data_IF_172698520521
#
_entry.id   IF_172698520521
#
_cell.length_a   1.000
_cell.length_b   1.000
_cell.length_c   1.000
_cell.angle_alpha   90.00
_cell.angle_beta   90.00
_cell.angle_gamma   90.00
#
_symmetry.space_group_name_H-M   'P 1'
#
loop_
_entity.id
_entity.type
_entity.pdbx_description
1 polymer ?
#
# COMPACT_ATOMS: atom_id res chain seq x y z
N UNK A 1 81.81 34.97 54.48
CA UNK A 1 81.98 34.92 53.36
C UNK A 1 80.92 34.11 52.02
N UNK A 2 82.12 33.35 52.09
CA UNK A 2 81.88 32.16 51.30
C UNK A 2 80.29 31.56 51.33
N UNK A 3 79.65 31.24 52.40
CA UNK A 3 78.70 30.91 52.51
C UNK A 3 77.28 31.26 51.87
N UNK A 4 77.27 32.80 52.09
CA UNK A 4 76.50 33.71 51.60
C UNK A 4 76.29 33.59 50.14
N UNK A 5 77.42 33.83 49.66
CA UNK A 5 77.67 33.51 48.17
C UNK A 5 77.23 32.21 47.32
N UNK A 6 77.59 30.92 48.26
CA UNK A 6 76.83 29.79 47.75
C UNK A 6 75.43 29.77 47.55
N UNK A 7 74.91 30.34 48.57
CA UNK A 7 73.24 30.35 49.04
C UNK A 7 72.82 31.55 48.19
N UNK A 8 73.21 32.46 47.59
CA UNK A 8 73.12 33.38 46.65
C UNK A 8 73.09 32.91 45.30
N UNK A 9 74.12 31.91 44.97
CA UNK A 9 73.74 31.24 43.68
C UNK A 9 73.13 30.27 43.42
N UNK A 10 72.64 29.63 44.82
CA UNK A 10 71.69 28.47 44.87
C UNK A 10 70.12 29.20 44.57
N UNK A 11 69.79 30.11 44.86
CA UNK A 11 69.13 30.63 45.15
C UNK A 11 68.64 31.42 43.70
N UNK A 12 69.95 32.06 42.97
CA UNK A 12 69.55 32.76 41.63
C UNK A 12 69.26 31.53 40.75
N UNK A 13 70.01 29.86 41.01
CA UNK A 13 69.63 28.88 40.37
C UNK A 13 68.27 28.40 40.34
N UNK A 14 67.66 28.54 41.44
CA UNK A 14 66.28 27.95 41.59
C UNK A 14 64.94 28.64 41.36
N UNK A 15 65.30 29.95 41.01
CA UNK A 15 64.58 31.15 40.68
C UNK A 15 64.49 31.11 39.02
N UNK A 16 65.63 31.24 38.81
CA UNK A 16 65.94 30.84 37.08
C UNK A 16 65.55 29.30 36.67
N UNK A 17 65.40 28.57 36.96
CA UNK A 17 64.87 26.79 37.10
C UNK A 17 63.43 26.99 36.96
N UNK A 18 63.16 27.68 37.78
CA UNK A 18 61.47 27.74 38.08
C UNK A 18 60.65 29.23 36.86
N UNK A 19 61.78 30.32 36.96
CA UNK A 19 61.36 30.94 35.34
C UNK A 19 61.08 30.16 34.14
N UNK A 20 61.70 29.33 33.99
CA UNK A 20 61.64 28.53 33.01
C UNK A 20 60.97 27.44 32.79
N UNK A 21 60.37 26.94 34.16
CA UNK A 21 59.64 26.05 34.31
C UNK A 21 58.00 26.90 34.31
N UNK A 22 57.95 28.20 34.37
CA UNK A 22 56.48 28.81 34.33
C UNK A 22 56.44 29.22 32.88
N UNK A 23 57.74 29.42 32.15
CA UNK A 23 57.51 29.89 30.75
C UNK A 23 56.98 28.83 29.65
N UNK A 24 57.51 27.25 30.36
CA UNK A 24 57.18 26.22 29.37
C UNK A 24 55.51 26.10 29.88
N UNK A 25 55.04 25.80 30.84
CA UNK A 25 53.73 25.83 31.41
C UNK A 25 52.92 26.93 30.81
N UNK A 26 53.28 28.27 30.54
CA UNK A 26 52.47 29.33 29.90
C UNK A 26 52.74 29.16 28.54
N UNK A 27 53.97 28.45 27.94
CA UNK A 27 53.54 27.89 26.46
C UNK A 27 52.58 26.91 26.53
N UNK A 28 52.39 26.34 26.60
CA UNK A 28 51.47 24.77 27.01
C UNK A 28 50.38 24.84 27.15
N UNK A 29 50.43 25.97 27.88
CA UNK A 29 48.53 26.47 27.72
C UNK A 29 48.14 27.33 27.18
N UNK A 30 49.27 28.43 26.63
CA UNK A 30 48.76 29.01 25.38
C UNK A 30 48.42 28.23 23.73
N UNK A 31 48.65 27.16 23.89
CA UNK A 31 49.15 26.12 22.34
C UNK A 31 47.74 25.49 23.11
N UNK A 32 47.34 25.01 23.99
CA UNK A 32 46.29 24.27 24.45
C UNK A 32 45.19 24.86 24.39
N UNK A 33 44.95 26.60 24.84
CA UNK A 33 44.15 27.54 24.17
C UNK A 33 43.36 27.62 22.59
N UNK A 34 45.06 27.62 22.20
CA UNK A 34 45.05 27.92 20.32
C UNK A 34 44.23 26.81 19.69
N UNK A 35 44.95 25.32 20.27
CA UNK A 35 44.19 24.03 19.95
C UNK A 35 42.57 23.70 20.11
N UNK A 36 42.22 24.10 21.38
CA UNK A 36 40.58 24.42 21.64
C UNK A 36 40.17 25.06 20.70
N UNK A 37 40.43 26.57 20.26
CA UNK A 37 39.89 27.41 19.35
C UNK A 37 40.12 27.17 17.90
N UNK A 38 40.67 26.23 17.28
CA UNK A 38 40.75 25.38 16.30
C UNK A 38 39.89 24.59 16.18
N UNK A 39 39.48 24.25 16.98
CA UNK A 39 38.60 22.81 17.84
C UNK A 39 36.96 23.12 17.35
N UNK A 40 36.97 24.12 18.19
CA UNK A 40 35.81 25.13 17.92
C UNK A 40 35.34 25.25 16.72
N UNK A 41 36.09 26.17 15.85
CA UNK A 41 36.19 27.06 14.92
C UNK A 41 35.49 25.76 14.03
N UNK A 42 36.77 24.92 13.76
CA UNK A 42 35.99 23.68 12.77
C UNK A 42 34.67 23.03 12.93
N UNK A 43 34.55 22.72 14.01
CA UNK A 43 32.84 22.24 15.12
C UNK A 43 31.78 23.53 14.09
N UNK A 44 31.92 24.51 14.52
CA UNK A 44 31.34 25.69 14.60
C UNK A 44 31.28 25.54 12.55
N UNK A 45 31.98 25.39 12.00
CA UNK A 45 32.32 25.43 10.96
C UNK A 45 31.77 23.93 10.21
N UNK A 46 31.52 23.28 10.81
CA UNK A 46 30.92 21.94 10.39
C UNK A 46 29.02 21.91 11.04
N UNK A 47 28.86 22.62 11.77
CA UNK A 47 27.26 22.90 12.23
C UNK A 47 26.95 23.64 11.55
N UNK A 48 27.51 24.68 10.61
CA UNK A 48 27.17 25.95 9.97
C UNK A 48 26.96 25.16 8.45
N UNK A 49 27.72 24.06 7.95
CA UNK A 49 27.55 23.54 6.69
C UNK A 49 26.82 23.05 6.57
N UNK A 50 25.97 22.12 7.79
CA UNK A 50 24.84 21.23 8.09
C UNK A 50 23.71 21.72 7.64
N UNK A 51 23.51 22.77 8.63
CA UNK A 51 22.56 24.12 8.64
C UNK A 51 22.20 24.04 6.91
N UNK A 52 23.20 25.03 6.54
CA UNK A 52 23.17 25.19 4.90
C UNK A 52 22.80 23.77 4.24
N UNK A 53 23.04 23.06 4.10
CA UNK A 53 22.90 22.03 3.63
C UNK A 53 21.50 21.84 3.79
N UNK A 54 21.23 21.48 5.15
CA UNK A 54 19.71 21.02 5.95
C UNK A 54 18.75 22.41 4.54
N UNK A 55 18.92 23.48 4.79
CA UNK A 55 18.39 24.97 4.21
C UNK A 55 18.10 24.88 3.07
N UNK A 56 19.29 24.67 1.94
CA UNK A 56 18.86 23.77 1.10
C UNK A 56 18.38 22.58 0.32
N UNK A 57 18.41 22.03 1.23
CA UNK A 57 16.99 20.01 1.33
C UNK A 57 15.74 20.91 1.79
N UNK A 58 15.42 22.09 2.61
CA UNK A 58 14.13 22.11 2.70
C UNK A 58 13.21 23.23 1.85
N UNK A 59 14.27 24.13 1.61
CA UNK A 59 14.15 24.66 0.01
C UNK A 59 13.48 24.07 -1.13
N UNK A 60 14.47 22.87 -1.32
CA UNK A 60 14.30 22.16 -2.42
C UNK A 60 12.47 21.32 -2.27
N UNK A 61 12.67 21.03 -0.76
CA UNK A 61 10.98 20.46 -0.93
C UNK A 61 9.89 21.16 -0.43
N UNK A 62 10.07 22.57 -0.73
CA UNK A 62 9.10 23.84 -0.54
C UNK A 62 8.24 23.15 -1.85
N UNK A 63 7.09 22.80 -1.58
CA UNK A 63 5.96 22.60 -2.77
C UNK A 63 6.00 23.68 -3.56
N UNK A 64 6.67 24.05 -4.63
CA UNK A 64 6.49 24.68 -5.79
C UNK A 64 5.07 24.98 -6.50
N UNK A 65 3.88 26.19 -6.10
CA UNK A 65 2.79 26.18 -6.67
C UNK A 65 2.41 26.10 -7.87
N UNK A 66 2.40 25.35 -8.84
CA UNK A 66 2.25 25.55 -10.21
C UNK A 66 1.33 26.15 -10.76
N UNK A 67 1.47 27.45 -12.19
CA UNK A 67 0.88 28.34 -12.51
C UNK A 67 -0.63 27.78 -13.44
N UNK A 68 -1.79 28.46 -12.96
CA UNK A 68 -2.73 28.16 -14.02
C UNK A 68 -2.53 28.45 -15.37
N UNK A 69 -3.55 27.83 -15.97
CA UNK A 69 -3.60 28.14 -17.82
C UNK A 69 -4.71 29.36 -18.01
N UNK A 70 -4.67 30.65 -17.95
CA UNK A 70 -5.60 31.75 -18.49
C UNK A 70 -6.59 30.83 -19.63
N UNK A 71 -7.75 31.57 -19.14
CA UNK A 71 -8.86 30.87 -20.34
C UNK A 71 -9.15 29.45 -20.24
N UNK A 72 -8.58 28.67 -19.47
CA UNK A 72 -8.78 27.29 -19.11
C UNK A 72 -9.95 27.00 -18.65
N UNK A 73 -11.49 26.69 -19.02
CA UNK A 73 -12.14 26.26 -18.26
C UNK A 73 -11.90 24.59 -17.41
N UNK A 74 -12.71 24.84 -16.37
CA UNK A 74 -13.00 23.35 -15.63
C UNK A 74 -14.16 22.46 -16.95
N UNK A 75 -13.98 21.10 -17.13
CA UNK A 75 -14.57 20.04 -18.18
C UNK A 75 -16.21 20.12 -17.87
N UNK A 76 -17.25 19.93 -18.40
CA UNK A 76 -18.22 19.60 -18.01
C UNK A 76 -18.85 18.73 -17.22
N UNK A 77 -17.74 17.62 -17.26
CA UNK A 77 -18.12 16.08 -16.25
C UNK A 77 -16.63 16.04 -15.60
N UNK A 78 -16.63 16.32 -14.40
CA UNK A 78 -15.74 15.49 -13.72
C UNK A 78 -15.57 14.37 -13.50
N UNK A 79 -14.51 14.16 -14.03
CA UNK A 79 -14.02 12.16 -13.73
C UNK A 79 -13.35 11.83 -12.60
N UNK A 80 -13.47 11.37 -11.80
CA UNK A 80 -12.73 11.18 -10.67
C UNK A 80 -11.53 10.10 -10.95
N UNK A 81 -10.27 9.97 -10.36
CA UNK A 81 -9.03 9.25 -11.09
C UNK A 81 -9.55 7.78 -10.21
N UNK A 82 -9.03 7.27 -10.81
CA UNK A 82 -8.40 5.40 -10.32
C UNK A 82 -8.22 5.78 -9.04
N UNK A 83 -8.23 5.14 -8.13
CA UNK A 83 -7.21 4.59 -6.56
C UNK A 83 -6.10 4.72 -6.96
N UNK A 84 -5.24 5.42 -5.49
CA UNK A 84 -4.03 5.83 -5.63
C UNK A 84 -3.05 4.18 -5.93
N UNK A 85 -3.72 3.08 -5.33
CA UNK A 85 -3.54 1.50 -5.29
C UNK A 85 -3.10 1.43 -6.65
N UNK A 86 -4.14 1.21 -7.48
CA UNK A 86 -4.52 0.94 -8.46
C UNK A 86 -2.87 1.91 -9.77
N UNK A 87 -2.94 3.32 -9.29
CA UNK A 87 -1.69 4.32 -10.37
C UNK A 87 -0.62 3.46 -9.61
N UNK A 88 -0.37 3.35 -8.40
CA UNK A 88 1.09 2.53 -7.70
C UNK A 88 1.25 1.67 -8.80
N UNK A 89 0.21 0.08 -8.71
CA UNK A 89 0.45 -0.93 -9.52
C UNK A 89 0.55 -1.06 -11.13
N UNK A 90 0.12 -0.09 -11.50
CA UNK A 90 0.30 0.45 -12.96
C UNK A 90 1.87 1.03 -13.02
N UNK A 91 2.47 2.03 -12.02
CA UNK A 91 3.42 2.40 -12.18
C UNK A 91 5.02 1.92 -12.23
N UNK A 92 4.53 0.41 -11.47
CA UNK A 92 5.41 -0.98 -11.41
C UNK A 92 5.22 -1.95 -12.09
N UNK A 93 4.66 -1.99 -12.63
CA UNK A 93 3.86 -2.65 -13.92
C UNK A 93 3.43 -4.06 -13.66
N UNK A 94 2.81 -3.62 -12.21
CA UNK A 94 1.85 -5.13 -11.60
C UNK A 94 0.75 -5.36 -12.12
N UNK A 95 0.01 -6.09 -12.32
CA UNK A 95 -1.55 -6.64 -12.26
C UNK A 95 -2.11 -5.66 -11.15
N UNK A 96 -3.48 -5.39 -11.97
CA UNK A 96 -4.48 -4.47 -11.36
C UNK A 96 -5.46 -4.93 -11.71
N UNK A 97 -6.78 -5.28 -10.85
CA UNK A 97 -7.96 -5.32 -11.55
C UNK A 97 -8.86 -4.19 -12.35
N UNK A 98 -9.10 -4.51 -13.52
CA UNK A 98 -9.60 -3.43 -14.19
C UNK A 98 -10.84 -3.13 -13.70
N UNK A 99 -11.18 -3.14 -12.63
CA UNK A 99 -12.50 -2.83 -11.61
C UNK A 99 -12.00 -1.35 -11.56
N UNK A 100 -10.76 -0.81 -10.85
CA UNK A 100 -10.70 0.14 -10.89
C UNK A 100 -10.53 1.56 -11.42
N UNK A 101 -10.75 0.96 -12.75
CA UNK A 101 -10.53 1.86 -13.84
C UNK A 101 -12.20 2.33 -14.53
N UNK A 102 -13.47 1.25 -13.56
CA UNK A 102 -14.73 1.63 -14.22
C UNK A 102 -15.24 2.56 -13.70
N UNK A 103 -16.69 2.99 -13.71
CA UNK A 103 -16.98 4.46 -13.24
C UNK A 103 -17.15 3.45 -11.53
N UNK A 104 -17.53 2.56 -11.16
CA UNK A 104 -17.76 2.68 -9.80
C UNK A 104 -16.72 2.20 -8.87
N UNK A 105 -15.17 1.90 -9.46
CA UNK A 105 -14.25 1.67 -8.66
C UNK A 105 -13.71 2.97 -9.10
N UNK A 106 -13.78 3.92 -9.73
CA UNK A 106 -13.07 5.58 -9.45
C UNK A 106 -14.14 6.17 -8.48
N UNK A 107 -15.24 6.10 -8.66
CA UNK A 107 -16.36 5.96 -7.66
C UNK A 107 -16.16 5.74 -5.96
N UNK A 108 -15.73 4.33 -6.15
CA UNK A 108 -15.52 3.91 -4.37
C UNK A 108 -13.88 4.67 -4.09
N UNK A 109 -12.55 5.01 -5.31
CA UNK A 109 -11.80 5.75 -5.09
C UNK A 109 -11.58 7.63 -3.96
N UNK A 110 -12.79 7.67 -5.17
CA UNK A 110 -13.04 9.13 -4.56
C UNK A 110 -13.70 9.26 -3.09
N UNK A 111 -14.23 8.49 -2.57
CA UNK A 111 -14.78 8.31 -1.23
C UNK A 111 -13.31 8.22 0.31
N UNK A 112 -12.53 7.27 -0.49
CA UNK A 112 -10.72 7.80 0.16
C UNK A 112 -10.45 9.00 -0.13
N UNK A 113 -10.06 9.22 -1.24
CA UNK A 113 -9.51 10.84 -0.99
C UNK A 113 -10.27 11.88 -0.72
N UNK A 114 -11.59 11.85 -0.41
CA UNK A 114 -12.46 13.49 0.00
C UNK A 114 -12.03 12.97 1.62
N UNK A 115 -11.08 12.12 2.25
CA UNK A 115 -10.74 12.07 3.82
C UNK A 115 -9.59 12.24 3.56
N UNK A 116 -8.92 13.34 4.08
CA UNK A 116 -7.85 14.03 4.99
C UNK A 116 -7.13 12.95 5.78
N UNK A 117 -7.98 12.07 6.26
CA UNK A 117 -7.02 10.78 7.11
C UNK A 117 -6.41 10.10 6.07
N UNK A 118 -7.05 9.53 4.96
CA UNK A 118 -5.84 8.68 4.07
C UNK A 118 -4.75 8.23 3.93
N UNK A 119 -4.20 10.18 3.81
CA UNK A 119 -2.82 10.60 3.71
C UNK A 119 -1.91 10.53 4.42
N UNK A 120 -2.66 11.10 5.76
CA UNK A 120 -2.15 11.12 7.06
C UNK A 120 -1.64 9.46 7.54
N UNK A 121 -2.56 8.32 6.84
CA UNK A 121 -2.25 7.11 8.14
C UNK A 121 -1.20 6.43 7.29
N UNK A 122 0.36 6.25 7.30
CA UNK A 122 1.09 5.57 6.99
C UNK A 122 1.28 3.67 7.30
N UNK A 123 1.24 2.86 6.14
CA UNK A 123 1.68 1.98 5.69
C UNK A 123 2.96 1.12 6.01
N UNK A 124 3.13 -0.07 6.30
CA UNK A 124 4.47 -0.58 5.94
C UNK A 124 4.57 -1.77 5.19
N UNK A 125 5.52 -1.58 4.16
CA UNK A 125 5.12 -2.47 3.43
C UNK A 125 6.54 -2.92 2.50
N UNK A 126 7.07 -4.15 2.14
CA UNK A 126 8.24 -4.53 2.02
C UNK A 126 8.50 -4.63 0.30
N UNK A 127 9.59 -3.88 -0.11
CA UNK A 127 10.11 -3.73 -1.42
C UNK A 127 11.07 -4.30 -1.39
N UNK A 128 11.84 -5.93 -2.16
CA UNK A 128 13.34 -6.01 -2.31
C UNK A 128 14.02 -6.38 -1.58
N UNK A 129 13.28 -6.88 -0.25
CA UNK A 129 13.85 -7.14 1.27
C UNK A 129 13.61 -6.20 2.20
N UNK A 130 13.15 -4.72 1.72
CA UNK A 130 13.78 -3.80 2.30
C UNK A 130 12.26 -3.24 3.24
N UNK A 131 11.84 -2.54 4.15
CA UNK A 131 10.48 -2.27 4.39
C UNK A 131 10.44 -0.72 4.53
N UNK A 132 9.65 -0.26 3.46
CA UNK A 132 9.09 1.12 3.30
C UNK A 132 8.15 1.42 3.85
N UNK A 133 7.75 2.70 3.97
CA UNK A 133 6.83 3.89 4.89
C UNK A 133 6.11 4.06 3.60
N UNK A 134 4.96 3.85 3.54
CA UNK A 134 3.99 4.40 2.38
C UNK A 134 2.77 4.87 2.55
N UNK A 135 1.64 5.59 2.45
CA UNK A 135 0.62 6.28 2.39
C UNK A 135 0.01 4.84 2.70
N UNK A 136 -1.31 4.64 3.24
CA UNK A 136 -2.24 3.55 3.59
C UNK A 136 -3.05 3.30 1.77
N UNK A 137 -3.29 4.44 1.72
CA UNK A 137 -4.42 4.46 0.73
C UNK A 137 -3.42 4.13 -1.01
N UNK A 138 -2.53 3.95 -0.94
CA UNK A 138 -1.18 3.71 -1.84
C UNK A 138 -0.69 1.64 -1.86
N UNK A 139 -1.27 1.38 -1.25
CA UNK A 139 -0.98 -0.27 -0.70
C UNK A 139 -1.95 -1.20 -0.41
N UNK A 140 -3.20 -0.19 -0.31
CA UNK A 140 -4.81 -1.23 0.54
C UNK A 140 -5.61 -0.99 -0.71
N UNK A 141 -5.55 -2.19 -1.38
CA UNK A 141 -7.06 -2.81 -2.02
C UNK A 141 -7.90 -2.20 -1.44
N UNK A 142 -9.11 -2.16 -2.34
CA UNK A 142 -10.40 -1.67 -1.78
C UNK A 142 -10.99 -2.61 -1.71
N UNK A 143 -11.66 -2.89 -0.67
CA UNK A 143 -12.66 -4.21 -0.56
C UNK A 143 -13.85 -4.69 -1.43
N UNK A 144 -14.45 -3.87 -2.33
CA UNK A 144 -15.00 -4.13 -3.30
C UNK A 144 -14.46 -3.99 -4.71
N UNK A 145 -13.16 -4.50 -4.58
CA UNK A 145 -12.86 -4.94 -6.18
C UNK A 145 -13.55 -6.10 -6.45
N UNK A 146 -13.49 -5.68 -7.73
CA UNK A 146 -14.07 -7.18 -8.60
C UNK A 146 -13.66 -7.79 -9.53
N UNK A 147 -13.10 -9.20 -9.28
CA UNK A 147 -11.65 -9.77 -10.73
C UNK A 147 -12.65 -9.56 -11.97
N UNK A 148 -11.54 -9.68 -13.14
CA UNK A 148 -11.78 -9.41 -14.19
C UNK A 148 -12.96 -10.47 -14.92
N UNK A 149 -12.85 -11.72 -14.41
CA UNK A 149 -13.92 -12.47 -14.67
C UNK A 149 -15.28 -12.68 -13.90
N UNK A 150 -15.58 -11.66 -13.61
CA UNK A 150 -16.51 -11.15 -12.78
C UNK A 150 -17.47 -10.46 -13.39
N UNK A 151 -16.71 -8.94 -14.14
CA UNK A 151 -17.04 -7.89 -14.40
C UNK A 151 -18.03 -8.69 -15.34
N UNK A 152 -19.09 -7.44 -15.70
CA UNK A 152 -20.17 -7.48 -17.42
C UNK A 152 -19.28 -7.43 -18.26
N UNK A 153 -19.09 -7.95 -19.43
CA UNK A 153 -18.90 -7.49 -20.82
C UNK A 153 -18.73 -6.38 -20.90
N UNK A 154 -19.87 -5.34 -20.85
CA UNK A 154 -20.03 -3.66 -21.17
C UNK A 154 -19.14 -3.15 -20.47
N UNK A 155 -19.17 -3.73 -18.91
CA UNK A 155 -17.83 -2.64 -17.75
C UNK A 155 -16.69 -3.18 -18.33
N UNK A 156 -16.08 -4.76 -19.01
CA UNK A 156 -14.87 -4.70 -19.37
C UNK A 156 -14.55 -3.39 -20.76
N UNK A 157 -15.49 -3.37 -21.48
CA UNK A 157 -15.19 -2.70 -22.74
C UNK A 157 -15.04 -1.39 -22.66
N UNK A 158 -15.93 -0.59 -21.32
CA UNK A 158 -15.63 0.48 -20.86
C UNK A 158 -14.31 0.68 -20.56
N UNK A 159 -13.72 -0.50 -19.20
CA UNK A 159 -12.79 -0.23 -18.67
C UNK A 159 -11.53 0.11 -19.11
N UNK A 160 -11.28 -1.19 -20.11
CA UNK A 160 -10.17 -1.00 -21.11
C UNK A 160 -9.69 -0.29 -21.66
N UNK A 161 -10.49 0.84 -21.98
CA UNK A 161 -9.79 1.78 -22.97
C UNK A 161 -9.14 2.94 -21.80
N UNK A 162 -9.68 2.98 -20.04
CA UNK A 162 -9.57 4.18 -19.03
C UNK A 162 -8.51 2.92 -18.41
N UNK A 163 -8.05 1.96 -18.18
CA UNK A 163 -6.92 1.73 -18.52
C UNK A 163 -5.66 1.64 -19.61
N UNK A 164 -5.58 1.49 -20.53
CA UNK A 164 -5.04 1.99 -21.44
C UNK A 164 -4.38 3.50 -21.28
N UNK A 165 -5.79 4.47 -21.08
CA UNK A 165 -4.95 5.89 -20.78
C UNK A 165 -4.24 5.91 -19.86
N UNK A 166 -4.42 5.38 -18.59
CA UNK A 166 -4.30 4.95 -16.86
C UNK A 166 -2.50 4.55 -17.29
N UNK A 167 -2.47 3.65 -18.26
CA UNK A 167 -0.88 2.86 -18.33
C UNK A 167 0.05 3.83 -19.37
N UNK A 168 -0.46 4.55 -20.42
CA UNK A 168 -0.05 5.91 -21.46
C UNK A 168 0.63 6.72 -20.14
N UNK A 169 -0.46 7.20 -19.05
CA UNK A 169 -0.04 8.49 -18.24
C UNK A 169 1.24 7.65 -17.48
N UNK A 170 1.35 6.26 -17.24
CA UNK A 170 2.33 5.87 -16.36
C UNK A 170 3.20 5.43 -17.16
N UNK A 171 3.65 6.43 -18.28
CA UNK A 171 4.62 6.04 -19.30
C UNK A 171 4.96 4.91 -19.33
N UNK A 172 4.05 3.62 -19.64
CA UNK A 172 4.13 2.59 -20.26
C UNK A 172 5.05 2.79 -22.03
N UNK A 173 6.05 1.55 -21.78
CA UNK A 173 6.30 0.96 -23.45
C UNK A 173 5.33 1.35 -24.15
N UNK A 174 5.44 1.91 -25.65
CA UNK A 174 4.29 1.89 -26.90
C UNK A 174 4.26 0.90 -27.32
N UNK A 175 5.28 0.25 -27.71
CA UNK A 175 5.31 -1.67 -27.81
C UNK A 175 4.45 -2.54 -27.20
N UNK A 176 4.21 -2.40 -25.87
CA UNK A 176 3.29 -2.98 -24.58
C UNK A 176 1.85 -2.44 -24.64
N UNK A 177 1.61 -0.86 -24.52
CA UNK A 177 0.40 -0.23 -25.02
C UNK A 177 -0.20 -0.80 -26.29
N UNK A 178 0.49 -0.75 -27.15
CA UNK A 178 -0.14 -1.33 -28.81
C UNK A 178 -0.41 -2.79 -28.75
N UNK A 179 0.31 -3.72 -27.85
CA UNK A 179 -0.01 -5.19 -28.00
C UNK A 179 -1.05 -5.43 -26.82
N UNK A 180 -1.69 -4.69 -25.69
CA UNK A 180 -2.30 -4.76 -25.37
C UNK A 180 -3.86 -4.39 -25.72
N UNK A 181 -3.92 -2.48 -26.29
CA UNK A 181 -5.17 -2.86 -27.01
C UNK A 181 -5.33 -3.66 -28.05
N UNK A 182 -4.50 -4.22 -29.31
CA UNK A 182 -4.99 -4.86 -30.33
C UNK A 182 -5.15 -6.46 -29.33
N UNK A 183 -4.76 -6.77 -28.17
CA UNK A 183 -5.60 -8.25 -27.61
C UNK A 183 -6.82 -8.04 -27.04
N UNK A 184 -7.30 -6.51 -26.54
CA UNK A 184 -8.67 -6.25 -26.07
C UNK A 184 -9.50 -6.40 -26.82
N UNK A 185 -8.85 -5.82 -28.38
CA UNK A 185 -9.44 -6.24 -29.86
C UNK A 185 -10.01 -7.13 -30.09
N UNK A 186 -8.85 -8.11 -30.11
CA UNK A 186 -9.23 -9.31 -30.29
C UNK A 186 -10.22 -10.34 -29.60
N UNK A 187 -10.00 -9.99 -28.47
CA UNK A 187 -11.05 -10.24 -27.16
C UNK A 187 -12.45 -10.07 -27.72
N UNK A 188 -12.46 -8.96 -27.57
CA UNK A 188 -13.89 -7.90 -27.98
C UNK A 188 -14.73 -8.24 -29.57
N UNK A 189 -13.34 -9.19 -30.34
CA UNK A 189 -13.82 -9.46 -31.62
C UNK A 189 -14.41 -10.75 -32.19
N UNK A 190 -13.82 -11.58 -30.54
CA UNK A 190 -14.12 -13.12 -30.70
C UNK A 190 -14.90 -13.97 -31.27
N UNK A 191 -15.22 -14.63 -32.04
CA UNK A 191 -16.31 -15.35 -32.45
C UNK A 191 -17.36 -15.94 -31.27
N UNK A 192 -16.36 -16.38 -30.20
CA UNK A 192 -16.94 -17.21 -28.50
C UNK A 192 -17.85 -15.95 -27.82
N UNK A 193 -17.75 -14.67 -28.12
CA UNK A 193 -18.29 -13.91 -27.66
C UNK A 193 -20.07 -13.78 -28.00
N UNK A 194 -20.17 -14.40 -29.17
CA UNK A 194 -21.68 -14.97 -29.41
C UNK A 194 -22.54 -16.37 -28.75
N UNK A 195 -21.06 -16.95 -28.27
CA UNK A 195 -21.91 -18.39 -28.03
C UNK A 195 -22.74 -18.03 -26.53
N UNK A 196 -23.52 -19.50 -26.13
CA UNK A 196 -24.01 -18.96 -24.18
C UNK A 196 -22.84 -19.16 -23.69
N UNK A 197 -22.72 -18.26 -22.81
CA UNK A 197 -21.93 -18.50 -21.60
C UNK A 197 -20.59 -17.90 -22.20
N UNK A 198 -20.31 -16.93 -23.58
CA UNK A 198 -19.36 -16.42 -23.95
C UNK A 198 -18.17 -15.60 -24.14
N UNK A 199 -19.59 -14.16 -23.37
CA UNK A 199 -18.71 -13.49 -22.62
C UNK A 199 -17.95 -13.38 -21.35
N UNK A 200 -18.26 -14.47 -20.88
CA UNK A 200 -17.34 -15.00 -19.34
C UNK A 200 -16.40 -15.87 -19.30
N UNK A 201 -16.38 -16.71 -20.82
CA UNK A 201 -15.59 -17.18 -21.47
C UNK A 201 -14.22 -16.48 -21.52
N UNK A 202 -14.67 -15.57 -22.42
CA UNK A 202 -13.59 -14.54 -23.23
C UNK A 202 -13.30 -13.49 -21.49
N UNK A 203 -14.18 -13.09 -20.69
CA UNK A 203 -13.22 -12.33 -19.17
C UNK A 203 -12.41 -13.15 -19.05
N UNK A 204 -12.77 -14.61 -18.63
CA UNK A 204 -12.03 -15.79 -17.62
C UNK A 204 -10.76 -15.66 -18.22
N UNK A 205 -10.94 -15.64 -19.50
CA UNK A 205 -9.61 -15.72 -20.70
C UNK A 205 -8.52 -14.52 -20.64
N UNK A 206 -9.19 -13.51 -20.49
CA UNK A 206 -8.94 -12.85 -20.30
C UNK A 206 -8.11 -12.19 -18.90
N UNK A 207 -8.72 -12.31 -18.14
CA UNK A 207 -8.39 -12.14 -16.37
C UNK A 207 -7.09 -13.25 -16.19
N UNK A 208 -6.99 -14.35 -16.63
CA UNK A 208 -5.91 -15.27 -16.80
C UNK A 208 -4.90 -14.78 -17.39
N UNK A 209 -4.94 -14.19 -18.35
CA UNK A 209 -4.02 -14.08 -19.40
C UNK A 209 -3.20 -12.90 -19.10
N UNK A 210 -4.30 -11.86 -18.41
CA UNK A 210 -3.50 -10.26 -18.36
C UNK A 210 -2.72 -10.63 -16.64
N UNK A 211 -3.17 -11.31 -16.12
CA UNK A 211 -2.27 -11.79 -14.63
C UNK A 211 -1.10 -12.59 -15.12
N UNK A 212 -1.24 -13.68 -15.88
CA UNK A 212 -0.13 -14.30 -15.93
C UNK A 212 1.27 -13.63 -17.28
N UNK A 213 0.58 -12.64 -17.83
CA UNK A 213 1.46 -11.75 -18.63
C UNK A 213 2.14 -10.87 -18.32
N UNK A 214 1.30 -9.82 -17.11
CA UNK A 214 2.36 -9.10 -15.70
C UNK A 214 3.14 -9.25 -15.33
N UNK A 215 3.14 -10.93 -14.73
CA UNK A 215 3.69 -11.59 -13.55
C UNK A 215 5.09 -11.45 -14.72
N UNK A 216 5.18 -12.35 -16.17
CA UNK A 216 6.00 -12.86 -16.43
C UNK A 216 6.82 -11.83 -17.00
N UNK A 217 6.16 -10.55 -17.37
CA UNK A 217 6.70 -9.11 -17.90
C UNK A 217 7.54 -8.81 -16.56
N UNK A 218 7.31 -8.98 -15.23
CA UNK A 218 8.02 -8.38 -14.77
C UNK A 218 9.29 -9.15 -14.36
N UNK A 219 9.04 -10.40 -14.87
CA UNK A 219 10.32 -11.25 -14.61
C UNK A 219 11.36 -11.31 -15.76
N UNK A 220 11.13 -10.39 -16.62
CA UNK A 220 11.66 -10.55 -18.12
C UNK A 220 11.46 -11.55 -19.46
N UNK A 221 10.48 -12.31 -18.96
CA UNK A 221 9.80 -13.26 -19.61
C UNK A 221 8.33 -13.40 -20.10
N UNK A 222 8.02 -11.81 -20.72
CA UNK A 222 7.20 -11.15 -21.34
C UNK A 222 6.84 -12.14 -22.31
N UNK A 223 5.66 -12.37 -22.89
CA UNK A 223 5.49 -13.36 -24.16
C UNK A 223 4.76 -12.35 -24.52
N UNK A 224 4.44 -12.87 -26.37
CA UNK A 224 3.29 -12.05 -27.02
C UNK A 224 2.18 -12.51 -26.99
N UNK A 225 1.14 -11.56 -26.27
CA UNK A 225 -0.18 -11.48 -26.02
C UNK A 225 -0.92 -11.46 -26.55
N UNK A 226 -0.71 -11.45 -28.19
CA UNK A 226 -1.68 -10.91 -29.33
C UNK A 226 -2.00 -12.23 -29.64
N UNK A 227 -0.86 -13.69 -29.29
CA UNK A 227 -1.30 -14.95 -29.48
C UNK A 227 -2.33 -15.17 -28.56
N UNK A 228 -3.54 -15.81 -29.15
CA UNK A 228 -4.73 -16.15 -28.62
C UNK A 228 -4.41 -17.77 -28.46
N UNK A 229 -3.92 -18.36 -27.09
CA UNK A 229 -3.88 -19.65 -26.98
C UNK A 229 -5.39 -20.51 -27.06
N UNK A 230 -5.69 -20.87 -28.59
CA UNK A 230 -6.88 -21.39 -28.39
C UNK A 230 -7.00 -22.78 -27.20
N UNK A 231 -5.97 -23.98 -27.18
CA UNK A 231 -6.03 -24.76 -26.48
C UNK A 231 -6.72 -24.29 -24.61
N UNK A 232 -6.14 -23.22 -24.09
CA UNK A 232 -6.48 -22.83 -22.66
C UNK A 232 -7.71 -22.18 -23.04
N UNK A 233 -7.97 -21.43 -24.05
CA UNK A 233 -9.91 -20.95 -24.23
C UNK A 233 -10.63 -21.93 -24.18
N UNK A 234 -10.60 -23.56 -24.82
CA UNK A 234 -10.86 -24.57 -24.99
C UNK A 234 -11.25 -25.27 -23.27
N UNK A 235 -10.09 -25.17 -22.73
CA UNK A 235 -10.05 -25.60 -21.42
C UNK A 235 -11.08 -24.62 -20.61
N UNK A 236 -10.94 -23.18 -20.51
CA UNK A 236 -11.48 -22.39 -19.92
C UNK A 236 -13.57 -22.55 -20.32
N UNK A 237 -13.63 -23.22 -21.38
CA UNK A 237 -14.54 -23.01 -21.91
C UNK A 237 -15.65 -24.55 -21.64
N UNK A 238 -14.95 -25.63 -21.28
CA UNK A 238 -15.57 -26.89 -20.82
C UNK A 238 -15.20 -26.60 -19.10
N UNK A 239 -14.46 -26.00 -18.69
CA UNK A 239 -14.54 -25.71 -17.40
C UNK A 239 -16.07 -24.91 -16.81
N UNK A 240 -16.09 -23.38 -17.48
CA UNK A 240 -17.46 -22.85 -17.16
C UNK A 240 -18.14 -23.70 -17.76
N UNK A 241 -18.87 -24.51 -18.56
CA UNK A 241 -19.81 -24.95 -19.13
C UNK A 241 -20.12 -26.60 -18.38
N UNK A 242 -19.40 -26.81 -18.00
CA UNK A 242 -19.17 -28.09 -16.70
C UNK A 242 -19.42 -27.22 -14.85
N UNK A 243 -19.53 -26.26 -14.48
CA UNK A 243 -19.67 -25.60 -13.88
C UNK A 243 -21.43 -25.22 -13.48
N UNK A 244 -21.96 -24.80 -14.79
CA UNK A 244 -22.80 -24.25 -15.35
C UNK A 244 -24.29 -25.22 -15.80
N UNK A 245 -23.77 -26.44 -15.69
CA UNK A 245 -24.35 -27.68 -16.08
C UNK A 245 -24.57 -28.46 -14.76
N UNK A 246 -23.64 -28.00 -13.61
CA UNK A 246 -23.66 -28.62 -12.36
C UNK A 246 -24.78 -27.55 -11.94
N UNK A 247 -24.29 -26.60 -11.94
CA UNK A 247 -25.22 -25.38 -11.33
C UNK A 247 -27.06 -25.49 -11.11
N UNK A 248 -26.91 -26.00 -12.69
CA UNK A 248 -28.38 -26.55 -13.24
C UNK A 248 -28.88 -27.62 -12.50
N UNK A 249 -28.10 -28.56 -12.62
CA UNK A 249 -28.55 -29.71 -11.70
C UNK A 249 -28.90 -29.49 -10.64
N UNK A 250 -28.40 -28.71 -10.01
CA UNK A 250 -28.48 -28.72 -8.39
C UNK A 250 -29.55 -27.55 -8.17
N UNK A 251 -30.14 -26.54 -8.98
CA UNK A 251 -31.22 -26.49 -9.22
C UNK A 251 -32.89 -27.02 -9.45
N UNK A 252 -32.35 -28.09 -10.44
CA UNK A 252 -33.48 -29.41 -10.10
C UNK A 252 -33.71 -30.33 -9.72
N UNK A 253 -32.70 -30.16 -8.28
CA UNK A 253 -33.15 -31.60 -7.35
C UNK A 253 -34.54 -30.97 -6.78
N UNK A 254 -35.23 -31.51 -6.02
CA UNK A 254 -36.58 -30.81 -5.33
C UNK A 254 -35.95 -31.58 -4.13
N UNK A 255 -36.26 -30.28 -3.19
CA UNK A 255 -35.93 -30.33 -2.15
C UNK A 255 -37.48 -31.14 -0.90
N UNK A 256 -36.81 -32.60 -0.93
CA UNK A 256 -37.36 -33.33 -0.27
C UNK A 256 -37.82 -32.71 1.37
N UNK A 257 -39.09 -32.76 1.70
CA UNK A 257 -39.34 -32.66 2.90
C UNK A 257 -39.38 -33.32 3.69
N UNK A 258 -37.98 -32.64 4.62
CA UNK A 258 -37.87 -33.49 6.17
C UNK A 258 -39.09 -34.46 6.78
N UNK A 259 -38.96 -35.84 6.60
CA UNK A 259 -39.94 -36.65 6.90
C UNK A 259 -40.08 -36.58 8.40
N UNK A 260 -41.33 -35.89 9.18
CA UNK A 260 -41.24 -36.18 10.54
C UNK A 260 -42.14 -37.19 10.72
N UNK A 261 -40.91 -38.08 11.16
CA UNK A 261 -41.70 -39.11 11.89
C UNK A 261 -42.49 -39.29 13.17
N UNK A 262 -43.92 -39.24 12.73
CA UNK A 262 -44.82 -39.66 13.74
C UNK A 262 -44.92 -40.96 13.97
N UNK A 263 -43.82 -41.84 15.22
CA UNK A 263 -44.37 -42.87 15.61
C UNK A 263 -45.45 -42.93 16.50
N UNK A 264 -46.57 -44.01 16.07
CA UNK A 264 -48.26 -44.33 16.68
C UNK A 264 -47.47 -45.41 17.99
N UNK A 265 -47.46 -44.91 19.22
CA UNK A 265 -47.59 -46.61 19.62
C UNK A 265 -48.55 -45.81 20.44
N UNK A 266 -49.70 -46.67 20.84
CA UNK A 266 -51.05 -46.96 21.89
C UNK A 266 -50.60 -46.83 23.49
N UNK A 267 -51.28 -45.90 23.91
CA UNK A 267 -52.18 -46.97 25.44
C UNK A 267 -52.19 -45.93 26.55
N UNK A 268 -53.86 -45.39 26.49
CA UNK A 268 -54.39 -45.36 28.41
C UNK A 268 -54.08 -44.34 29.07
N UNK A 269 -55.29 -43.40 29.31
CA UNK A 269 -55.71 -42.78 30.28
C UNK A 269 -54.83 -43.17 31.48
N UNK A 270 -55.11 -41.61 31.98
CA UNK A 270 -55.68 -41.23 33.50
C UNK A 270 -54.65 -39.75 33.76
N UNK A 271 -56.36 -38.64 34.22
CA UNK A 271 -56.28 -38.09 34.99
C UNK A 271 -55.63 -37.12 35.81
N UNK A 272 -56.33 -36.13 35.94
CA UNK A 272 -55.84 -35.08 37.32
C UNK A 272 -54.61 -33.80 37.53
N UNK A 273 -54.52 -32.87 36.82
CA UNK A 273 -54.42 -31.48 37.44
C UNK A 273 -53.48 -31.47 38.92
N UNK A 274 -53.38 -30.20 39.21
CA UNK A 274 -52.10 -29.31 39.21
C UNK A 274 -51.25 -29.22 40.47
N UNK A 275 -50.09 -28.74 40.13
CA UNK A 275 -49.97 -27.30 41.11
C UNK A 275 -48.29 -26.79 41.07
N UNK A 276 -48.15 -25.58 40.65
CA UNK A 276 -47.48 -24.61 41.42
C UNK A 276 -46.10 -24.89 41.67
N UNK A 277 -45.20 -23.59 41.75
CA UNK A 277 -44.63 -22.84 42.85
C UNK A 277 -43.00 -23.01 42.48
N UNK A 278 -42.41 -21.94 42.49
CA UNK A 278 -41.55 -20.69 42.72
C UNK A 278 -39.79 -21.28 43.27
N UNK A 279 -39.39 -19.96 42.89
CA UNK A 279 -38.16 -19.87 43.44
C UNK A 279 -36.85 -19.35 42.88
N UNK A 280 -36.54 -18.16 42.60
CA UNK A 280 -35.32 -17.53 42.95
C UNK A 280 -34.33 -17.73 42.43
N UNK A 281 -34.06 -16.77 41.61
CA UNK A 281 -32.83 -15.82 42.17
C UNK A 281 -31.31 -15.89 42.51
N UNK A 282 -30.46 -15.15 42.62
CA UNK A 282 -30.02 -13.42 42.00
C UNK A 282 -28.55 -13.34 41.65
N UNK A 283 -28.43 -12.34 41.09
CA UNK A 283 -27.58 -11.61 41.37
C UNK A 283 -26.37 -11.49 40.91
N UNK A 284 -25.83 -10.50 39.64
CA UNK A 284 -24.55 -9.66 39.04
C UNK A 284 -23.30 -9.57 40.87
N UNK A 285 -22.68 -7.88 40.47
CA UNK A 285 -21.79 -7.74 39.10
C UNK A 285 -20.29 -7.89 39.50
N UNK A 286 -19.71 -7.08 38.14
CA UNK A 286 -18.92 -6.17 38.32
C UNK A 286 -18.06 -5.64 39.79
N UNK A 287 -16.73 -4.91 39.71
CA UNK A 287 -16.05 -4.08 39.04
C UNK A 287 -14.53 -3.99 39.01
N UNK A 288 -13.79 -3.65 38.53
CA UNK A 288 -13.16 -2.09 38.54
C UNK A 288 -11.30 -1.84 37.78
N UNK A 289 -11.70 -0.40 37.52
CA UNK A 289 -11.55 0.82 37.40
C UNK A 289 -9.80 1.24 37.55
N UNK A 290 -8.99 1.87 36.82
CA UNK A 290 -8.44 3.29 37.24
C UNK A 290 -7.17 2.88 36.66
N UNK A 291 -6.44 4.86 35.87
CA UNK A 291 -6.04 6.00 36.62
C UNK A 291 -6.37 6.59 35.44
N UNK A 292 -6.61 8.06 35.22
CA UNK A 292 -5.75 9.21 34.30
C UNK A 292 -5.08 9.90 34.95
N UNK A 293 -3.93 10.54 34.59
CA UNK A 293 -3.36 11.78 34.61
C UNK A 293 -2.74 12.74 33.56
N UNK A 294 -3.37 14.38 34.27
CA UNK A 294 -3.24 15.46 33.89
C UNK A 294 -1.30 15.83 33.80
N UNK A 295 -0.87 16.20 32.33
CA UNK A 295 0.05 17.73 32.83
C UNK A 295 -0.35 18.59 31.14
#
# INVERSE_FOLDING_TARGET
ERLLAAWQADRATRIAAWNVQKEVEARADAEAEEMRRLREEEEELLVNEEAERERREAEKKKPKMNTFIPGSSITDILIHPPSQYALQKLSTFDYVEMWYFSPAGRLDASKFHDRSQAEDTLGISKIDDLLTIRPIASVKASRNVIPNHELTFPDFLSTKNCFLDHAKKANWPTTNLDALAKFFWFLETHPSVQLPLGERIILTYASRVCFNWHRDLKAGRGYDILVINGHLLDTITRDIEGHDNDRVKAKRRPSHPRATSHARRDRTTCVMRPTTSDAAATHAPNPRVHHASTT
#
